data_IF_068979228674
#
_entry.id   IF_068979228674
#
_cell.length_a   1.000
_cell.length_b   1.000
_cell.length_c   1.000
_cell.angle_alpha   90.00
_cell.angle_beta   90.00
_cell.angle_gamma   90.00
#
_symmetry.space_group_name_H-M   'P 1'
#
loop_
_entity.id
_entity.type
_entity.pdbx_description
1 polymer ?
#
# COMPACT_ATOMS: atom_id res chain seq x y z
N UNK A 1 22.96 -19.81 -3.02
CA UNK A 1 23.06 -18.19 -2.99
C UNK A 1 21.75 -17.66 -3.76
N UNK A 2 21.17 -17.62 -4.07
CA UNK A 2 20.09 -17.22 -4.27
C UNK A 2 18.89 -17.47 -3.65
N UNK A 3 18.65 -18.71 -3.06
CA UNK A 3 17.54 -19.34 -2.49
C UNK A 3 18.12 -18.73 -1.15
N UNK A 4 19.21 -19.03 -0.70
CA UNK A 4 19.82 -18.90 0.39
C UNK A 4 19.30 -17.39 0.89
N UNK A 5 19.75 -16.51 0.10
CA UNK A 5 19.54 -14.91 -0.13
C UNK A 5 17.71 -14.74 0.24
N UNK A 6 16.56 -15.41 -0.18
CA UNK A 6 15.22 -15.45 -0.16
C UNK A 6 14.59 -16.23 0.51
N UNK A 7 15.50 -17.11 1.59
CA UNK A 7 15.10 -17.60 2.58
C UNK A 7 15.71 -16.47 3.74
N UNK A 8 16.81 -16.53 4.19
CA UNK A 8 17.45 -15.62 4.91
C UNK A 8 17.33 -14.10 5.01
N UNK A 9 16.72 -13.44 3.81
CA UNK A 9 16.10 -11.86 4.08
C UNK A 9 14.54 -12.32 3.84
N UNK A 10 14.08 -13.07 4.10
CA UNK A 10 12.33 -13.47 4.27
C UNK A 10 11.52 -12.60 2.45
N UNK A 11 12.46 -13.15 1.31
CA UNK A 11 11.96 -12.55 0.40
C UNK A 11 10.79 -13.18 -0.37
N UNK A 12 9.88 -12.49 -1.05
CA UNK A 12 8.60 -12.79 -1.58
C UNK A 12 8.58 -13.07 -3.41
N UNK A 13 10.44 -12.32 -3.42
CA UNK A 13 10.41 -12.80 -4.76
C UNK A 13 12.25 -12.31 -4.84
N UNK A 14 12.57 -13.58 -5.70
CA UNK A 14 14.35 -12.97 -5.98
C UNK A 14 14.54 -13.51 -7.72
N UNK A 15 14.54 -12.82 -8.25
CA UNK A 15 14.83 -12.77 -9.42
C UNK A 15 15.85 -12.30 -10.04
N UNK A 16 16.65 -12.73 -11.05
CA UNK A 16 17.84 -12.24 -11.76
C UNK A 16 17.11 -12.44 -13.25
N UNK A 17 17.13 -11.70 -14.08
CA UNK A 17 17.20 -10.85 -14.64
C UNK A 17 18.04 -9.78 -16.02
N UNK A 18 19.11 -10.18 -16.59
CA UNK A 18 19.32 -11.32 -17.36
C UNK A 18 20.47 -11.70 -16.37
N UNK A 19 20.40 -13.33 -16.84
CA UNK A 19 21.46 -14.39 -15.68
C UNK A 19 22.38 -14.64 -16.98
N UNK A 20 23.63 -14.26 -16.80
CA UNK A 20 24.77 -13.75 -18.17
C UNK A 20 25.34 -14.89 -17.74
N UNK A 21 26.28 -15.38 -19.23
CA UNK A 21 27.36 -16.70 -19.17
C UNK A 21 28.32 -15.32 -19.57
N UNK A 22 29.63 -15.15 -19.04
CA UNK A 22 30.72 -14.02 -19.58
C UNK A 22 31.76 -15.16 -20.49
N UNK A 23 32.27 -14.26 -21.46
CA UNK A 23 33.39 -15.24 -22.24
C UNK A 23 34.08 -15.98 -21.67
N UNK A 24 34.34 -15.90 -20.71
CA UNK A 24 35.29 -16.70 -19.43
C UNK A 24 34.12 -17.84 -18.88
N UNK A 25 33.30 -18.50 -19.26
CA UNK A 25 32.77 -19.20 -19.04
C UNK A 25 32.03 -19.07 -17.45
N UNK A 26 31.82 -17.43 -16.91
CA UNK A 26 30.83 -17.64 -15.79
C UNK A 26 29.84 -17.09 -15.83
N UNK A 27 29.01 -17.85 -14.63
CA UNK A 27 27.45 -17.45 -14.57
C UNK A 27 27.73 -16.02 -13.73
N UNK A 28 27.07 -14.93 -13.87
CA UNK A 28 26.41 -13.49 -13.19
C UNK A 28 25.35 -13.04 -13.47
N UNK A 29 25.09 -12.78 -12.06
CA UNK A 29 24.01 -11.98 -12.26
C UNK A 29 24.18 -10.67 -12.59
N UNK A 30 23.27 -9.76 -14.06
CA UNK A 30 23.65 -8.92 -14.52
C UNK A 30 22.53 -7.88 -14.46
N UNK A 31 21.62 -8.08 -13.36
CA UNK A 31 20.36 -7.14 -12.76
C UNK A 31 19.29 -8.21 -12.14
N UNK A 32 18.91 -8.10 -11.37
CA UNK A 32 18.10 -8.56 -10.19
C UNK A 32 17.26 -7.64 -9.24
N UNK A 33 15.31 -8.35 -9.31
CA UNK A 33 14.93 -8.16 -8.46
C UNK A 33 14.56 -8.54 -7.48
N UNK A 34 14.96 -8.15 -6.02
CA UNK A 34 14.01 -8.86 -4.71
C UNK A 34 12.91 -8.08 -4.60
N UNK A 35 11.70 -8.62 -4.17
CA UNK A 35 10.71 -7.97 -3.06
C UNK A 35 10.62 -8.78 -1.87
N UNK A 36 11.03 -7.73 -0.84
CA UNK A 36 10.56 -8.08 0.76
C UNK A 36 9.71 -8.76 1.01
N UNK A 37 9.71 -9.40 2.13
CA UNK A 37 7.93 -9.57 2.88
C UNK A 37 8.26 -8.22 4.11
N UNK A 38 7.40 -7.48 4.13
CA UNK A 38 6.92 -6.17 4.76
C UNK A 38 6.56 -7.13 5.96
N UNK A 39 5.48 -8.04 6.54
CA UNK A 39 5.77 -8.52 7.53
C UNK A 39 6.58 -9.06 8.15
N UNK A 40 7.42 -9.58 7.92
CA UNK A 40 8.87 -9.51 8.31
C UNK A 40 9.60 -8.49 8.95
N UNK A 41 9.60 -7.84 8.38
CA UNK A 41 10.46 -6.54 8.83
C UNK A 41 11.03 -6.36 10.26
N UNK A 42 10.17 -6.90 11.20
CA UNK A 42 10.17 -6.84 12.46
C UNK A 42 11.49 -6.88 12.78
N UNK A 43 11.85 -8.45 11.88
CA UNK A 43 13.48 -8.95 12.59
C UNK A 43 14.40 -8.77 11.36
N UNK A 44 14.40 -7.87 10.58
CA UNK A 44 15.40 -7.48 9.57
C UNK A 44 15.41 -5.72 9.42
N UNK A 45 15.83 -5.29 10.85
CA UNK A 45 15.90 -3.58 11.07
C UNK A 45 16.72 -3.06 10.02
N UNK A 46 17.72 -3.30 9.10
CA UNK A 46 18.55 -3.12 8.09
C UNK A 46 17.43 -3.01 6.76
N UNK A 47 16.43 -3.55 6.45
CA UNK A 47 15.74 -3.61 5.55
C UNK A 47 15.46 -1.85 5.02
N UNK A 48 15.01 -1.56 6.40
CA UNK A 48 14.93 0.07 6.56
C UNK A 48 15.41 1.20 5.57
N UNK A 49 16.95 0.53 5.43
CA UNK A 49 17.60 1.54 4.78
C UNK A 49 17.73 1.16 3.10
N UNK A 50 17.40 0.03 2.67
CA UNK A 50 16.77 -0.48 1.33
C UNK A 50 16.10 0.27 0.47
N UNK A 51 14.87 1.10 1.27
CA UNK A 51 13.98 1.94 0.61
C UNK A 51 14.28 3.05 -0.38
N UNK A 52 13.56 2.96 -1.23
CA UNK A 52 13.83 4.27 -2.81
C UNK A 52 12.84 5.17 -1.91
N UNK A 53 13.11 5.71 -1.31
CA UNK A 53 12.01 6.63 -0.06
C UNK A 53 12.07 8.25 -1.46
N UNK A 54 13.19 8.56 -2.48
CA UNK A 54 13.60 9.55 -3.25
C UNK A 54 11.95 9.49 -4.25
N UNK A 55 11.70 8.02 -4.47
CA UNK A 55 11.07 8.00 -5.68
C UNK A 55 9.50 7.54 -5.51
N UNK A 56 9.13 7.68 -4.36
CA UNK A 56 7.76 7.49 -3.44
C UNK A 56 7.15 8.21 -3.11
N UNK A 57 5.43 8.20 -3.44
CA UNK A 57 4.49 9.44 -3.89
C UNK A 57 4.28 9.90 -3.22
N UNK A 58 5.03 11.21 -2.57
CA UNK A 58 4.46 11.53 -0.76
C UNK A 58 3.29 11.77 -0.68
N UNK A 59 2.11 11.38 -1.01
CA UNK A 59 1.07 10.98 -0.15
C UNK A 59 0.83 9.25 0.62
N UNK A 60 1.72 8.33 -0.37
CA UNK A 60 1.84 6.93 0.25
C UNK A 60 2.66 7.06 1.27
N UNK A 61 3.87 7.50 1.39
CA UNK A 61 4.86 7.87 2.85
C UNK A 61 4.16 8.37 3.69
N UNK A 62 3.22 9.72 3.53
CA UNK A 62 2.53 10.26 4.83
C UNK A 62 1.45 8.76 5.22
N UNK A 63 1.08 8.05 4.30
CA UNK A 63 0.15 7.32 4.96
C UNK A 63 1.10 6.23 5.43
N UNK A 64 2.02 5.68 5.16
CA UNK A 64 3.14 5.03 5.72
C UNK A 64 3.30 5.33 7.13
N UNK A 65 3.81 6.20 7.11
CA UNK A 65 3.75 7.22 8.77
C UNK A 65 2.61 7.12 9.76
N UNK A 66 1.59 6.86 9.18
CA UNK A 66 0.71 7.59 9.95
C UNK A 66 -0.27 5.96 10.24
N UNK A 67 0.79 4.92 9.86
CA UNK A 67 0.28 3.45 9.59
C UNK A 67 -1.38 3.23 9.25
N UNK A 68 -1.71 4.06 7.86
CA UNK A 68 -2.42 3.62 7.05
C UNK A 68 -2.34 3.12 5.40
N UNK A 69 -3.01 1.79 5.23
CA UNK A 69 -3.06 1.18 3.97
C UNK A 69 -3.54 2.16 3.14
N UNK A 70 -2.70 2.65 2.49
CA UNK A 70 -3.20 4.20 1.28
C UNK A 70 -2.21 3.00 -0.09
N UNK A 71 -3.31 3.38 -1.12
CA UNK A 71 -2.69 3.11 -2.46
C UNK A 71 -2.86 4.70 -3.54
N UNK A 72 -2.86 5.34 -4.48
CA UNK A 72 -3.06 6.66 -4.53
C UNK A 72 -3.25 5.52 -6.51
N UNK A 73 -4.67 5.73 -6.40
CA UNK A 73 -5.30 6.00 -8.17
C UNK A 73 -5.31 7.15 -8.69
N UNK A 74 -5.84 7.04 -10.13
CA UNK A 74 -5.94 8.46 -11.02
C UNK A 74 -7.10 8.57 -11.62
N UNK A 75 -8.38 8.01 -10.79
CA UNK A 75 -9.28 9.14 -10.45
C UNK A 75 -9.47 9.95 -9.51
N UNK A 76 -11.09 10.44 -9.29
CA UNK A 76 -11.68 11.76 -8.79
C UNK A 76 -12.32 11.78 -7.59
N UNK A 77 -12.72 10.25 -7.56
CA UNK A 77 -13.40 9.68 -6.18
C UNK A 77 -12.79 9.32 -4.86
N UNK A 78 -12.45 10.34 -4.01
CA UNK A 78 -11.49 9.58 -2.97
C UNK A 78 -12.61 8.31 -2.26
N UNK A 79 -11.77 7.10 -1.78
CA UNK A 79 -12.58 5.83 -1.06
C UNK A 79 -12.22 5.79 0.50
N UNK A 80 -13.06 6.23 1.03
CA UNK A 80 -12.68 5.71 2.61
C UNK A 80 -13.86 4.27 2.74
N UNK A 81 -12.83 3.02 3.31
CA UNK A 81 -13.74 2.18 4.08
C UNK A 81 -12.83 1.59 5.33
N UNK A 82 -13.54 0.57 6.09
CA UNK A 82 -12.90 -0.26 7.03
C UNK A 82 -12.76 -2.02 6.23
N UNK A 83 -11.67 -2.46 6.22
CA UNK A 83 -11.69 -3.56 5.48
C UNK A 83 -11.35 -4.04 4.37
N UNK A 84 -10.33 -4.21 4.01
CA UNK A 84 -9.77 -4.22 2.42
C UNK A 84 -10.43 -4.74 1.59
N UNK A 85 -11.80 -5.80 1.90
CA UNK A 85 -12.51 -7.23 0.72
C UNK A 85 -13.50 -5.75 0.64
N UNK A 86 -13.75 -4.92 1.81
CA UNK A 86 -15.36 -3.78 1.31
C UNK A 86 -14.30 -2.74 0.52
N UNK A 87 -13.40 -2.53 1.11
CA UNK A 87 -12.35 -0.83 0.33
C UNK A 87 -12.47 -1.73 -1.36
N UNK A 88 -11.79 -2.37 -1.28
CA UNK A 88 -11.74 -2.87 -2.96
C UNK A 88 -13.79 -3.37 -3.50
N UNK A 89 -14.11 -3.71 -2.83
CA UNK A 89 -15.78 -3.69 -3.11
C UNK A 89 -15.99 -2.36 -3.82
N UNK A 90 -15.88 -1.80 -2.94
CA UNK A 90 -15.87 -0.24 -2.77
C UNK A 90 -15.76 0.35 -4.43
N UNK A 91 -14.50 0.06 -4.49
CA UNK A 91 -13.59 0.40 -6.19
C UNK A 91 -14.43 0.28 -7.00
N UNK A 92 -14.73 -1.22 -7.26
CA UNK A 92 -15.40 -1.46 -8.29
C UNK A 92 -16.68 -1.11 -8.54
N UNK A 93 -17.78 -1.61 -7.02
CA UNK A 93 -19.06 -0.54 -7.71
C UNK A 93 -18.75 0.89 -7.97
N UNK A 94 -17.94 1.59 -7.46
CA UNK A 94 -18.09 2.98 -8.38
C UNK A 94 -17.63 2.99 -9.82
N UNK A 95 -16.62 2.33 -10.14
CA UNK A 95 -15.70 2.14 -11.54
C UNK A 95 -17.41 1.36 -12.18
N UNK A 96 -18.06 0.29 -11.97
CA UNK A 96 -19.08 -0.25 -12.41
C UNK A 96 -20.07 0.72 -12.60
N UNK A 97 -20.36 1.77 -12.01
CA UNK A 97 -21.69 3.07 -12.36
C UNK A 97 -20.64 4.16 -12.67
N UNK A 98 -19.65 4.07 -13.93
CA UNK A 98 -19.26 5.39 -14.42
C UNK A 98 -18.26 6.51 -13.38
N UNK A 99 -18.11 6.07 -12.14
CA UNK A 99 -17.01 6.73 -11.46
C UNK A 99 -15.43 6.30 -11.53
N UNK A 100 -15.01 7.41 -11.09
CA UNK A 100 -13.04 6.77 -10.94
C UNK A 100 -12.55 6.97 -9.58
N UNK A 101 -12.74 6.02 -9.08
CA UNK A 101 -11.62 5.97 -7.68
C UNK A 101 -10.46 6.73 -7.71
N UNK A 102 -10.19 7.76 -6.62
CA UNK A 102 -9.09 7.67 -6.52
C UNK A 102 -8.14 7.56 -5.71
N UNK A 103 -8.31 6.69 -5.24
CA UNK A 103 -7.26 6.18 -4.11
C UNK A 103 -7.83 4.71 -3.46
N UNK A 104 -7.29 3.53 -2.81
CA UNK A 104 -7.90 2.78 -1.75
C UNK A 104 -7.17 3.19 -0.63
N UNK A 105 -8.02 3.30 0.05
CA UNK A 105 -7.26 3.44 2.04
C UNK A 105 -8.48 2.81 2.75
N UNK A 106 -7.86 1.18 3.95
CA UNK A 106 -8.73 1.10 4.96
C UNK A 106 -7.80 1.28 5.99
N UNK A 107 -8.94 2.47 6.64
CA UNK A 107 -8.89 2.22 7.74
C UNK A 107 -8.89 1.66 9.17
N UNK A 108 -9.10 0.13 8.90
CA UNK A 108 -9.19 -0.69 9.83
C UNK A 108 -10.67 -0.91 10.80
N UNK A 109 -10.92 -2.02 11.10
CA UNK A 109 -12.11 -2.53 11.73
C UNK A 109 -12.40 -1.88 13.36
N UNK A 110 -11.45 -0.50 13.43
CA UNK A 110 -11.23 -0.51 14.98
C UNK A 110 -11.10 1.54 14.92
N UNK A 111 -11.29 1.95 14.19
CA UNK A 111 -11.39 3.59 14.01
C UNK A 111 -12.26 4.21 14.19
N UNK A 112 -10.89 5.21 15.71
CA UNK A 112 -11.75 6.09 16.26
C UNK A 112 -11.25 7.34 15.41
N UNK A 113 -12.32 8.48 16.22
CA UNK A 113 -12.24 9.56 15.13
C UNK A 113 -11.00 10.34 14.42
N UNK A 114 -10.43 10.10 15.28
CA UNK A 114 -8.91 10.44 15.04
C UNK A 114 -8.45 10.12 13.75
N UNK A 115 -8.27 8.53 13.94
CA UNK A 115 -8.26 7.89 12.90
C UNK A 115 -8.86 8.67 11.33
N UNK A 116 -9.91 8.32 11.60
CA UNK A 116 -10.59 8.98 10.46
C UNK A 116 -10.68 10.32 9.68
N UNK A 117 -10.29 11.03 10.98
CA UNK A 117 -9.89 12.86 10.41
C UNK A 117 -8.83 12.50 9.59
N UNK A 118 -7.20 11.63 9.92
CA UNK A 118 -6.28 11.65 9.56
C UNK A 118 -6.51 11.07 7.82
N UNK A 119 -6.94 9.94 7.69
CA UNK A 119 -7.34 9.20 6.58
C UNK A 119 -8.12 10.48 5.19
N UNK A 120 -8.74 11.06 6.24
CA UNK A 120 -9.86 11.91 5.37
C UNK A 120 -8.86 13.47 4.92
N UNK A 121 -7.80 14.12 5.55
CA UNK A 121 -6.75 14.58 5.18
C UNK A 121 -6.12 14.27 4.28
N UNK A 122 -5.76 13.07 4.52
CA UNK A 122 -4.54 12.03 3.49
C UNK A 122 -5.60 11.75 2.26
N UNK A 123 -6.68 11.78 1.96
CA UNK A 123 -7.35 11.58 0.71
C UNK A 123 -7.68 12.97 0.15
N UNK A 124 -7.75 13.74 1.01
CA UNK A 124 -8.35 15.50 0.32
C UNK A 124 -6.85 15.96 -0.05
N UNK A 125 -5.45 15.37 0.27
CA UNK A 125 -4.27 16.01 0.03
C UNK A 125 -4.08 15.67 -1.62
N UNK A 126 -4.81 14.51 -2.20
CA UNK A 126 -4.96 14.54 -3.34
C UNK A 126 -5.81 15.36 -4.43
N UNK A 127 -4.63 16.48 -4.77
CA UNK A 127 -5.75 17.31 -5.81
C UNK A 127 -6.65 17.37 -7.16
N UNK A 128 -6.93 15.94 -7.18
CA UNK A 128 -7.62 15.76 -8.05
C UNK A 128 -8.79 14.93 -7.65
N UNK A 129 -9.45 14.61 -6.23
CA UNK A 129 -10.19 14.05 -5.50
C UNK A 129 -11.63 15.49 -5.40
N UNK A 130 -12.47 15.44 -6.08
CA UNK A 130 -13.86 16.32 -6.23
C UNK A 130 -14.95 16.31 -5.22
N UNK A 131 -14.69 14.48 -4.89
CA UNK A 131 -16.20 13.56 -4.03
C UNK A 131 -15.33 12.63 -2.79
N UNK A 132 -15.84 12.09 -2.08
CA UNK A 132 -15.37 11.35 -0.51
C UNK A 132 -16.33 10.46 -0.82
N UNK A 133 -16.16 9.03 -1.35
CA UNK A 133 -17.26 8.04 -0.77
C UNK A 133 -16.16 7.13 0.89
N UNK A 134 -17.91 7.49 1.97
CA UNK A 134 -17.26 6.89 2.57
C UNK A 134 -18.33 5.54 3.00
N UNK A 135 -17.47 4.45 2.84
CA UNK A 135 -17.64 3.18 3.09
C UNK A 135 -17.70 2.34 4.19
N UNK A 136 -18.32 2.50 5.70
CA UNK A 136 -17.81 1.76 6.39
C UNK A 136 -19.32 1.07 6.81
N UNK A 137 -18.42 -0.46 7.08
CA UNK A 137 -19.93 -1.29 7.65
C UNK A 137 -19.65 -1.13 9.45
N UNK A 138 -20.55 -0.91 10.23
CA UNK A 138 -20.05 -0.70 11.50
C UNK A 138 -20.64 -2.24 11.97
N UNK A 139 -19.50 -2.63 12.75
CA UNK A 139 -19.27 -4.00 13.37
C UNK A 139 -19.16 -3.83 15.36
N UNK A 140 -17.55 -3.65 15.45
CA UNK A 140 -17.33 -3.71 16.87
C UNK A 140 -17.38 -1.83 17.10
N UNK A 141 -16.94 -1.77 16.11
CA UNK A 141 -16.81 0.26 15.90
C UNK A 141 -18.38 0.76 15.76
N UNK A 142 -18.95 1.93 17.00
CA UNK A 142 -19.80 2.55 16.51
C UNK A 142 -20.14 3.52 15.53
N UNK A 143 -21.05 3.38 14.59
CA UNK A 143 -21.33 4.29 13.86
C UNK A 143 -21.39 5.97 14.16
N UNK A 144 -22.01 5.90 15.24
CA UNK A 144 -21.19 7.30 15.75
C UNK A 144 -19.96 7.59 16.30
N UNK A 145 -19.36 7.33 16.81
CA UNK A 145 -17.91 7.12 16.36
C UNK A 145 -16.90 7.60 15.21
N UNK A 146 -17.68 7.10 14.39
CA UNK A 146 -17.45 7.20 12.93
C UNK A 146 -17.80 8.78 12.33
N UNK A 147 -19.02 9.19 12.80
CA UNK A 147 -19.56 10.25 12.55
C UNK A 147 -19.40 11.57 13.27
N UNK A 148 -18.61 11.56 14.63
CA UNK A 148 -18.12 12.70 14.90
C UNK A 148 -16.96 12.98 14.90
#
# INVERSE_FOLDING_TARGET
>A
ALYTVWIEEDASLAEINPLIITPDREVKALDAKVTLDGNAAFRHPDHADLGDKANADPIEVKAAEQDVVYVKLDGNIGILGNGAGLVMSTLDVVAQHGGEPANFLDAGGGSDAAKVKQAVELILSNENVSAVLFNIFGGITRCDEVAN
#
